data_IF_530078476776
#
_entry.id   IF_530078476776
#
_cell.length_a   1.000
_cell.length_b   1.000
_cell.length_c   1.000
_cell.angle_alpha   90.00
_cell.angle_beta   90.00
_cell.angle_gamma   90.00
#
_symmetry.space_group_name_H-M   'P 1'
#
loop_
_entity.id
_entity.type
_entity.pdbx_description
1 polymer ?
#
# COMPACT_ATOMS: atom_id res chain seq x y z
N UNK A 1 60.17 -30.07 -22.94
CA UNK A 1 59.38 -29.06 -23.79
C UNK A 1 57.64 -29.87 -23.64
N UNK A 2 57.05 -29.42 -22.58
CA UNK A 2 54.93 -29.70 -22.56
C UNK A 2 54.63 -28.73 -22.72
N UNK A 3 53.56 -28.99 -23.92
CA UNK A 3 52.59 -28.13 -24.13
C UNK A 3 51.61 -27.42 -23.24
N UNK A 4 51.37 -26.31 -22.73
CA UNK A 4 50.05 -25.99 -21.79
C UNK A 4 49.02 -25.82 -22.79
N UNK A 5 47.72 -26.40 -22.77
CA UNK A 5 46.80 -25.81 -23.65
C UNK A 5 45.54 -25.11 -22.61
N UNK A 6 45.53 -24.16 -23.20
CA UNK A 6 44.80 -22.85 -22.17
C UNK A 6 43.14 -23.31 -23.11
N UNK A 7 42.40 -23.61 -21.66
CA UNK A 7 41.43 -23.74 -21.42
C UNK A 7 40.14 -22.58 -22.16
N UNK A 8 39.93 -22.28 -22.92
CA UNK A 8 38.65 -20.93 -23.54
C UNK A 8 37.51 -21.05 -22.64
N UNK A 9 36.90 -20.27 -22.13
CA UNK A 9 36.20 -20.27 -20.91
C UNK A 9 35.04 -20.06 -22.05
N UNK A 10 33.88 -20.77 -21.99
CA UNK A 10 32.72 -20.74 -22.56
C UNK A 10 31.65 -19.93 -21.90
N UNK A 11 31.91 -18.31 -22.62
CA UNK A 11 30.61 -17.60 -21.55
C UNK A 11 29.34 -18.21 -21.52
N UNK A 12 28.63 -18.41 -20.30
CA UNK A 12 27.20 -19.06 -20.24
C UNK A 12 26.64 -17.34 -20.49
N UNK A 13 25.27 -17.90 -21.55
CA UNK A 13 24.51 -17.15 -22.11
C UNK A 13 23.56 -17.12 -21.09
N UNK A 14 22.86 -16.32 -19.97
CA UNK A 14 22.09 -16.36 -19.41
C UNK A 14 20.59 -16.20 -20.35
N UNK A 15 19.86 -17.78 -20.15
CA UNK A 15 18.57 -17.46 -21.43
C UNK A 15 17.99 -15.93 -20.78
N UNK A 16 17.27 -15.69 -21.86
CA UNK A 16 16.61 -14.27 -21.53
C UNK A 16 15.35 -14.58 -20.76
N UNK A 17 14.56 -13.89 -19.57
CA UNK A 17 13.95 -13.61 -18.91
C UNK A 17 12.67 -14.46 -20.00
N UNK A 18 11.57 -15.39 -19.13
CA UNK A 18 11.08 -15.82 -19.80
C UNK A 18 9.54 -14.64 -19.64
N UNK A 19 9.09 -13.89 -21.01
CA UNK A 19 7.83 -13.33 -20.78
C UNK A 19 6.40 -13.61 -20.17
N UNK A 20 6.59 -13.04 -18.97
CA UNK A 20 5.36 -13.51 -18.23
C UNK A 20 3.83 -12.79 -18.75
N UNK A 21 2.92 -14.35 -19.04
CA UNK A 21 1.40 -13.29 -19.31
C UNK A 21 0.33 -13.50 -18.53
N UNK A 22 -0.47 -12.70 -18.55
CA UNK A 22 -1.83 -12.41 -17.56
C UNK A 22 -2.97 -12.33 -18.38
N UNK A 23 -4.20 -12.71 -17.79
CA UNK A 23 -5.40 -12.73 -18.64
C UNK A 23 -5.77 -11.32 -18.89
N UNK A 24 -6.60 -10.93 -19.68
CA UNK A 24 -7.40 -9.61 -19.89
C UNK A 24 -7.91 -9.14 -18.01
N UNK A 25 -8.38 -9.64 -17.28
CA UNK A 25 -8.95 -9.45 -16.06
C UNK A 25 -7.59 -9.07 -15.03
N UNK A 26 -6.94 -10.09 -15.20
CA UNK A 26 -5.32 -9.49 -14.23
C UNK A 26 -4.86 -8.25 -15.00
N UNK A 27 -4.41 -8.38 -15.95
CA UNK A 27 -3.88 -6.42 -17.09
C UNK A 27 -5.24 -5.53 -16.02
N UNK A 28 -6.77 -5.88 -16.49
CA UNK A 28 -7.75 -4.42 -15.59
C UNK A 28 -7.05 -4.46 -14.48
N UNK A 29 -7.21 -5.57 -13.72
CA UNK A 29 -6.58 -5.22 -12.06
C UNK A 29 -5.13 -4.59 -12.23
N UNK A 30 -4.11 -4.80 -12.42
CA UNK A 30 -3.07 -4.84 -12.55
C UNK A 30 -2.90 -2.78 -13.26
N UNK A 31 -3.68 -2.37 -13.65
CA UNK A 31 -3.62 -1.35 -13.98
C UNK A 31 -4.76 0.03 -13.85
N UNK A 32 -5.56 -0.57 -13.25
CA UNK A 32 -6.97 0.09 -12.74
C UNK A 32 -7.32 0.32 -14.27
N UNK A 33 -7.41 -0.14 -15.02
CA UNK A 33 -8.64 0.16 -16.20
C UNK A 33 -9.69 -1.13 -16.83
N UNK A 34 -10.43 -0.46 -16.83
CA UNK A 34 -11.67 -1.58 -17.10
C UNK A 34 -11.56 -2.39 -18.30
N UNK A 35 -12.34 -3.71 -18.31
CA UNK A 35 -11.95 -4.98 -19.14
C UNK A 35 -12.46 -3.93 -20.68
N UNK A 36 -13.92 -3.27 -20.57
CA UNK A 36 -13.94 -3.16 -21.77
C UNK A 36 -13.20 -2.15 -22.69
N UNK A 37 -12.73 -1.13 -21.44
CA UNK A 37 -11.43 0.19 -21.88
C UNK A 37 -10.65 -0.46 -22.76
N UNK A 38 -9.92 -1.77 -22.15
CA UNK A 38 -9.00 -2.36 -22.75
C UNK A 38 -9.46 -3.24 -24.12
N UNK A 39 -10.36 -4.11 -23.79
CA UNK A 39 -11.18 -4.39 -25.34
C UNK A 39 -11.67 -3.22 -26.40
N UNK A 40 -11.73 -1.93 -26.08
CA UNK A 40 -11.77 -1.04 -26.90
C UNK A 40 -10.43 -0.49 -27.33
N UNK A 41 -9.96 -0.58 -26.83
CA UNK A 41 -8.25 0.01 -26.98
C UNK A 41 -7.50 -1.32 -28.32
N UNK A 42 -7.87 -2.36 -27.65
CA UNK A 42 -7.40 -3.42 -28.40
C UNK A 42 -7.69 -3.47 -29.87
N UNK A 43 -9.29 -3.52 -29.98
CA UNK A 43 -10.39 -3.66 -31.38
C UNK A 43 -10.19 -2.25 -32.23
N UNK A 44 -9.78 -1.06 -31.84
CA UNK A 44 -9.59 0.29 -32.23
C UNK A 44 -8.48 0.70 -33.00
N UNK A 45 -7.55 0.87 -32.02
CA UNK A 45 -5.74 1.07 -32.00
C UNK A 45 -4.64 -0.11 -31.79
N UNK A 46 -5.18 -1.62 -31.66
CA UNK A 46 -4.25 -3.14 -31.74
C UNK A 46 -3.42 -2.72 -30.41
N UNK A 47 -3.82 -1.93 -29.51
CA UNK A 47 -3.41 -2.09 -28.23
C UNK A 47 -4.15 -2.19 -26.93
N UNK A 48 -3.52 -2.99 -26.18
CA UNK A 48 -2.40 -4.17 -25.67
C UNK A 48 -3.10 -5.10 -26.51
N UNK A 49 -1.87 -5.65 -27.11
CA UNK A 49 -1.66 -7.01 -28.39
C UNK A 49 -1.78 -8.18 -27.38
N UNK A 50 -3.24 -8.88 -27.52
CA UNK A 50 -3.20 -10.21 -27.03
C UNK A 50 -2.36 -11.61 -27.91
N UNK A 51 -2.23 -12.47 -27.17
CA UNK A 51 -1.26 -13.64 -27.59
C UNK A 51 -2.67 -14.94 -27.30
N UNK A 52 -2.54 -15.94 -27.92
CA UNK A 52 -4.20 -16.83 -27.89
C UNK A 52 -2.92 -17.97 -27.62
N UNK A 53 -3.58 -18.62 -26.29
CA UNK A 53 -3.20 -20.21 -25.88
C UNK A 53 -3.32 -21.11 -26.60
N UNK A 54 -2.81 -22.27 -27.17
CA UNK A 54 -3.45 -23.34 -27.71
C UNK A 54 -4.88 -23.72 -27.03
N UNK A 55 -5.18 -23.46 -25.78
CA UNK A 55 -6.19 -23.29 -25.64
C UNK A 55 -7.24 -22.76 -25.97
N UNK A 56 -7.12 -21.53 -27.10
CA UNK A 56 -8.12 -20.32 -27.05
C UNK A 56 -7.83 -19.25 -26.50
N UNK A 57 -8.00 -19.26 -25.33
CA UNK A 57 -7.36 -18.00 -24.20
C UNK A 57 -6.68 -17.20 -24.98
N UNK A 58 -7.10 -15.79 -24.77
CA UNK A 58 -6.16 -14.63 -24.92
C UNK A 58 -5.44 -14.19 -23.41
N UNK A 59 -4.38 -13.76 -23.49
CA UNK A 59 -3.36 -13.19 -22.84
C UNK A 59 -2.54 -12.10 -23.02
N UNK A 60 -2.35 -11.26 -22.03
CA UNK A 60 -1.47 -10.26 -22.54
C UNK A 60 0.04 -10.45 -21.96
N UNK A 61 0.83 -9.62 -22.49
CA UNK A 61 2.27 -9.81 -22.00
C UNK A 61 2.66 -8.70 -20.73
N UNK A 62 2.80 -8.95 -19.64
CA UNK A 62 3.34 -8.27 -18.15
C UNK A 62 4.01 -7.10 -18.54
N UNK A 63 4.65 -6.47 -19.58
CA UNK A 63 5.34 -5.48 -20.02
C UNK A 63 4.35 -4.41 -20.17
N UNK A 64 2.99 -4.84 -21.07
CA UNK A 64 2.03 -4.04 -21.51
C UNK A 64 1.21 -3.11 -20.50
N UNK A 65 2.04 -3.59 -18.77
CA UNK A 65 1.02 -2.98 -17.91
C UNK A 65 1.97 -1.44 -17.33
N UNK A 66 2.75 -1.52 -17.53
CA UNK A 66 3.37 -0.14 -17.61
C UNK A 66 3.22 1.17 -18.11
N UNK A 67 3.31 0.77 -19.77
CA UNK A 67 2.18 1.57 -20.80
C UNK A 67 0.92 1.78 -20.66
N UNK A 68 0.31 0.75 -20.11
CA UNK A 68 -0.85 0.88 -19.92
C UNK A 68 -1.37 2.33 -18.91
N UNK A 69 -0.65 1.77 -18.14
CA UNK A 69 -0.37 2.59 -16.95
C UNK A 69 -0.28 4.29 -17.05
N UNK A 70 0.60 4.36 -18.40
CA UNK A 70 1.46 5.55 -18.54
C UNK A 70 0.37 6.26 -19.54
N UNK A 71 -0.81 5.23 -20.37
CA UNK A 71 -1.58 6.17 -21.07
C UNK A 71 -2.90 6.41 -20.10
N UNK A 72 -3.02 5.84 -19.02
CA UNK A 72 -3.97 6.25 -18.42
C UNK A 72 -3.72 7.35 -17.75
N UNK A 73 -2.29 7.55 -16.99
CA UNK A 73 -1.90 8.86 -16.48
C UNK A 73 -2.19 10.16 -17.81
N UNK A 74 -2.25 9.93 -18.72
CA UNK A 74 -1.68 10.22 -19.75
C UNK A 74 -3.57 11.06 -20.76
N UNK A 75 -4.44 10.01 -20.61
CA UNK A 75 -6.27 10.37 -20.22
C UNK A 75 -6.22 11.00 -19.32
N UNK A 76 -5.95 10.98 -17.88
CA UNK A 76 -6.27 11.67 -16.83
C UNK A 76 -5.67 13.04 -16.99
N UNK A 77 -4.60 13.08 -17.70
CA UNK A 77 -4.14 14.96 -17.97
C UNK A 77 -5.17 15.65 -18.92
N UNK A 78 -6.07 14.47 -19.62
CA UNK A 78 -6.82 15.33 -20.94
C UNK A 78 -6.83 15.15 -22.31
N UNK A 79 -5.69 14.31 -22.45
CA UNK A 79 -4.97 13.66 -23.56
C UNK A 79 -6.22 12.56 -24.30
N UNK A 80 -6.11 12.30 -25.59
CA UNK A 80 -7.32 12.18 -26.59
C UNK A 80 -6.59 10.43 -26.40
N UNK A 81 -7.42 9.09 -26.38
CA UNK A 81 -7.02 8.24 -26.03
C UNK A 81 -6.81 7.72 -27.82
N UNK A 82 -7.10 8.61 -28.62
CA UNK A 82 -6.80 8.16 -30.45
C UNK A 82 -5.25 8.66 -30.81
N UNK A 83 -5.09 9.55 -29.52
CA UNK A 83 -3.19 10.07 -29.86
C UNK A 83 -2.49 9.37 -28.83
N UNK A 84 -3.03 8.80 -27.93
CA UNK A 84 -1.83 8.46 -26.59
C UNK A 84 -1.87 7.06 -26.74
N UNK A 85 -2.88 6.13 -27.32
CA UNK A 85 -3.05 4.51 -26.82
C UNK A 85 -2.04 4.25 -28.29
N UNK A 86 -2.29 4.89 -29.90
CA UNK A 86 -1.19 3.81 -30.88
C UNK A 86 0.03 4.76 -30.63
N UNK A 87 0.19 5.41 -29.84
CA UNK A 87 1.76 6.50 -29.89
C UNK A 87 2.47 5.65 -29.18
N UNK A 88 4.18 5.76 -30.20
CA UNK A 88 4.97 4.87 -29.23
C UNK A 88 5.56 5.33 -28.17
N UNK A 89 6.69 4.53 -27.39
CA UNK A 89 6.63 5.36 -26.30
C UNK A 89 7.30 6.59 -26.14
N UNK A 90 8.20 6.82 -27.50
CA UNK A 90 9.05 8.18 -27.35
C UNK A 90 7.81 9.26 -27.02
N UNK A 91 6.91 8.95 -28.46
CA UNK A 91 6.18 10.18 -28.29
C UNK A 91 4.86 10.29 -26.99
N UNK A 92 4.73 9.21 -26.36
CA UNK A 92 4.03 9.48 -25.24
C UNK A 92 4.84 10.03 -24.37
N UNK A 93 6.09 9.53 -24.06
CA UNK A 93 6.87 10.26 -23.06
C UNK A 93 6.73 12.00 -23.24
N UNK A 94 7.19 12.61 -24.92
CA UNK A 94 6.85 13.66 -25.23
C UNK A 94 5.67 14.22 -24.77
N UNK A 95 4.63 13.80 -25.23
CA UNK A 95 3.16 13.92 -25.04
C UNK A 95 3.05 14.21 -23.18
N UNK A 96 3.41 13.53 -22.20
CA UNK A 96 3.29 13.31 -21.00
C UNK A 96 4.62 14.95 -20.09
N UNK A 97 5.50 14.60 -21.23
CA UNK A 97 6.23 16.11 -20.49
C UNK A 97 5.39 17.05 -21.37
N UNK A 98 4.90 17.52 -22.52
CA UNK A 98 4.57 18.63 -22.41
C UNK A 98 3.29 19.27 -22.01
N UNK A 99 2.13 18.05 -21.72
CA UNK A 99 1.48 18.40 -20.39
C UNK A 99 1.51 18.29 -19.28
N UNK A 100 1.80 19.84 -18.97
CA UNK A 100 2.25 19.73 -17.51
C UNK A 100 1.60 18.87 -16.45
N UNK A 101 1.87 18.37 -15.54
CA UNK A 101 1.06 17.48 -14.66
C UNK A 101 0.58 18.41 -13.83
N UNK A 102 -0.89 18.53 -14.07
CA UNK A 102 -2.13 19.26 -13.66
C UNK A 102 -1.40 19.45 -11.99
N UNK A 103 -1.40 20.78 -11.58
CA UNK A 103 -1.12 20.35 -10.22
C UNK A 103 -2.14 20.31 -9.63
N UNK A 104 -2.48 19.10 -9.04
CA UNK A 104 -3.00 18.38 -8.08
C UNK A 104 -4.03 19.69 -7.27
N UNK A 105 -5.09 20.41 -8.37
CA UNK A 105 -5.98 21.00 -7.84
C UNK A 105 -6.41 20.11 -7.23
N UNK A 106 -6.38 20.15 -5.40
CA UNK A 106 -7.30 19.17 -4.63
C UNK A 106 -8.53 19.17 -5.35
N UNK A 107 -8.76 17.97 -6.17
CA UNK A 107 -10.07 17.45 -6.79
C UNK A 107 -10.46 17.88 -4.81
N UNK A 108 -11.50 18.91 -5.19
CA UNK A 108 -12.27 18.89 -3.88
C UNK A 108 -13.12 17.25 -3.20
N UNK A 109 -12.07 16.89 -2.69
CA UNK A 109 -12.77 15.32 -2.25
C UNK A 109 -13.69 15.61 -1.79
N UNK A 110 -15.00 14.76 -2.31
CA UNK A 110 -16.22 15.02 -2.00
C UNK A 110 -16.35 15.14 -0.49
N UNK A 111 -16.97 15.92 0.18
CA UNK A 111 -16.43 15.93 2.09
C UNK A 111 -17.25 14.59 2.35
N UNK A 112 -16.03 14.01 3.06
CA UNK A 112 -16.78 12.55 3.47
C UNK A 112 -18.04 13.05 4.37
N UNK A 113 -18.86 11.99 3.75
CA UNK A 113 -19.98 12.67 4.29
C UNK A 113 -21.00 11.34 5.18
N UNK A 114 -20.24 11.71 6.27
CA UNK A 114 -20.24 10.57 7.07
C UNK A 114 -21.89 9.82 7.58
N UNK A 115 -22.82 10.29 7.25
CA UNK A 115 -24.19 9.91 7.49
C UNK A 115 -24.15 9.18 5.86
N UNK A 116 -24.33 9.20 5.02
CA UNK A 116 -23.98 8.10 4.12
C UNK A 116 -23.14 6.88 4.11
N UNK A 117 -22.11 7.26 4.85
CA UNK A 117 -20.98 6.23 5.43
C UNK A 117 -21.80 5.10 6.21
N UNK A 118 -22.33 5.69 7.19
CA UNK A 118 -23.02 5.09 8.04
C UNK A 118 -24.26 4.36 7.50
N UNK A 119 -25.06 4.86 6.86
CA UNK A 119 -26.39 4.47 6.07
C UNK A 119 -25.66 2.87 5.26
N UNK A 120 -24.47 3.08 4.60
CA UNK A 120 -24.23 1.83 3.72
C UNK A 120 -23.51 0.80 4.64
N UNK A 121 -23.18 1.12 5.94
CA UNK A 121 -22.79 0.17 6.79
C UNK A 121 -23.83 -0.62 7.37
N UNK A 122 -24.84 -0.08 8.08
CA UNK A 122 -26.34 -0.20 8.33
C UNK A 122 -26.97 -1.11 7.37
N UNK A 123 -26.66 -1.26 6.12
CA UNK A 123 -27.58 -2.41 4.68
C UNK A 123 -26.79 -2.94 4.39
N UNK A 124 -25.16 -3.48 5.30
CA UNK A 124 -23.82 -4.36 4.71
C UNK A 124 -24.10 -4.36 3.29
N UNK A 125 -23.74 -2.89 2.49
CA UNK A 125 -23.38 -2.84 1.11
C UNK A 125 -22.03 -2.64 0.75
N UNK A 126 -21.53 -3.93 0.67
CA UNK A 126 -19.89 -4.31 0.64
C UNK A 126 -20.03 -3.39 -0.95
N UNK A 127 -20.67 -3.30 -1.78
CA UNK A 127 -19.94 -2.77 -3.13
C UNK A 127 -20.24 -1.33 -3.26
N UNK A 128 -21.11 -0.67 -2.19
CA UNK A 128 -21.32 0.61 -2.56
C UNK A 128 -20.65 1.27 -1.58
N UNK A 129 -20.25 0.83 -0.29
CA UNK A 129 -18.99 0.90 0.97
C UNK A 129 -17.55 0.98 -0.24
N UNK A 130 -17.19 -0.11 -0.73
CA UNK A 130 -15.94 -0.14 -1.28
C UNK A 130 -15.84 1.08 -2.48
N UNK A 131 -16.95 1.00 -3.18
CA UNK A 131 -16.57 2.16 -4.13
C UNK A 131 -16.48 3.80 -3.47
N UNK A 132 -17.45 3.61 -2.58
CA UNK A 132 -16.97 5.36 -1.50
C UNK A 132 -15.38 5.43 -0.82
N UNK A 133 -15.15 4.38 -0.26
CA UNK A 133 -13.69 4.13 -0.04
C UNK A 133 -12.86 4.56 -1.03
N UNK A 134 -13.10 4.02 -2.38
CA UNK A 134 -11.91 3.72 -3.46
C UNK A 134 -11.74 4.85 -4.23
N UNK A 135 -13.10 6.05 -4.00
CA UNK A 135 -13.63 6.95 -5.24
C UNK A 135 -12.03 8.55 -5.32
N UNK A 136 -11.48 8.64 -3.79
CA UNK A 136 -10.46 9.71 -4.07
C UNK A 136 -9.14 8.65 -3.94
N UNK A 137 -9.05 7.17 -3.71
CA UNK A 137 -7.21 6.60 -3.85
C UNK A 137 -6.61 7.19 -5.07
N UNK A 138 -7.56 7.53 -6.40
CA UNK A 138 -6.43 7.54 -7.63
C UNK A 138 -5.67 8.60 -7.55
N UNK A 139 -5.81 10.06 -6.95
CA UNK A 139 -5.77 11.01 -7.32
C UNK A 139 -4.77 11.73 -5.49
N UNK A 140 -5.08 11.01 -4.71
CA UNK A 140 -4.54 11.60 -3.34
C UNK A 140 -3.36 10.77 -2.99
N UNK A 141 -2.08 11.19 -2.33
CA UNK A 141 -1.22 10.78 -1.54
C UNK A 141 -1.64 10.45 -0.48
N UNK A 142 -1.11 9.04 -0.27
CA UNK A 142 -1.03 8.01 0.95
C UNK A 142 -1.78 8.46 2.02
N UNK A 143 -1.04 9.23 3.01
CA UNK A 143 -1.14 9.66 4.14
C UNK A 143 -2.78 10.84 3.94
N UNK A 144 -2.75 12.02 2.73
CA UNK A 144 -3.89 12.83 2.92
C UNK A 144 -5.04 11.78 2.53
N UNK A 145 -5.08 10.72 1.77
CA UNK A 145 -6.16 9.54 2.18
C UNK A 145 -6.56 9.11 2.90
N UNK A 146 -5.64 8.68 4.06
CA UNK A 146 -5.89 8.19 5.69
C UNK A 146 -6.27 9.51 6.06
N UNK A 147 -6.02 10.62 6.40
CA UNK A 147 -6.27 11.82 7.25
C UNK A 147 -7.77 12.15 7.03
N UNK A 148 -7.57 12.15 5.77
CA UNK A 148 -8.84 12.85 5.40
C UNK A 148 -10.49 11.58 4.91
N UNK A 149 -10.08 10.57 4.72
CA UNK A 149 -10.92 9.47 4.28
C UNK A 149 -11.14 8.47 5.34
N UNK A 150 -9.86 7.79 5.66
CA UNK A 150 -10.12 6.56 6.59
C UNK A 150 -10.39 6.53 7.93
N UNK A 151 -9.22 7.99 8.62
CA UNK A 151 -9.40 8.14 9.80
C UNK A 151 -11.09 8.98 10.39
N UNK A 152 -11.44 9.79 9.43
CA UNK A 152 -12.94 10.03 9.35
C UNK A 152 -14.05 9.24 9.68
N UNK A 153 -13.84 7.94 9.02
CA UNK A 153 -14.30 6.95 8.83
C UNK A 153 -14.70 5.46 10.04
N UNK A 154 -13.25 6.10 10.50
CA UNK A 154 -12.74 5.28 12.07
C UNK A 154 -13.56 6.04 13.31
N UNK A 155 -13.83 7.41 13.17
CA UNK A 155 -14.33 8.20 14.26
C UNK A 155 -15.83 7.90 14.30
N UNK A 156 -16.32 8.07 12.49
CA UNK A 156 -17.77 7.63 12.64
C UNK A 156 -18.43 6.54 13.36
N UNK A 157 -17.67 5.43 13.21
CA UNK A 157 -18.09 3.99 13.30
C UNK A 157 -18.10 4.26 14.45
N UNK A 158 -16.65 4.44 15.47
CA UNK A 158 -16.70 4.78 16.90
C UNK A 158 -17.40 5.23 17.76
N UNK A 159 -18.01 6.23 17.19
CA UNK A 159 -19.21 7.27 18.28
C UNK A 159 -20.31 6.51 17.53
N UNK A 160 -20.79 6.14 16.29
CA UNK A 160 -21.93 5.23 16.32
C UNK A 160 -22.07 3.74 17.12
N UNK A 161 -20.79 3.19 17.30
CA UNK A 161 -20.59 2.22 18.09
C UNK A 161 -21.11 2.47 19.43
N UNK A 162 -19.98 3.22 20.01
CA UNK A 162 -20.53 4.00 21.71
C UNK A 162 -22.04 4.89 21.82
N UNK A 163 -22.36 5.28 20.64
CA UNK A 163 -23.88 5.67 21.01
C UNK A 163 -24.71 4.86 20.93
N UNK A 164 -24.65 3.36 20.19
CA UNK A 164 -25.56 1.98 20.07
C UNK A 164 -26.21 2.00 18.87
N UNK A 165 -25.86 2.75 17.75
CA UNK A 165 -26.50 3.34 16.75
C UNK A 165 -26.22 1.90 15.47
N UNK A 166 -25.20 1.51 16.05
CA UNK A 166 -24.77 0.10 15.09
C UNK A 166 -24.43 -1.31 16.11
N UNK A 167 -24.38 -2.36 16.14
CA UNK A 167 -23.82 -3.25 16.64
C UNK A 167 -22.88 -4.29 16.44
N UNK A 168 -22.16 -5.15 16.86
CA UNK A 168 -20.53 -5.17 16.19
C UNK A 168 -20.56 -6.11 15.24
N UNK A 169 -21.95 -6.21 14.52
CA UNK A 169 -21.60 -7.23 13.38
C UNK A 169 -21.38 -5.48 12.30
N UNK A 170 -22.23 -4.65 12.76
CA UNK A 170 -21.97 -3.58 11.60
C UNK A 170 -20.24 -3.09 12.02
N UNK A 171 -20.01 -2.70 12.65
CA UNK A 171 -18.58 -2.19 12.77
C UNK A 171 -17.73 -3.09 12.57
N UNK A 172 -17.60 -4.36 12.52
CA UNK A 172 -16.99 -5.84 11.86
C UNK A 172 -16.96 -5.58 10.81
N UNK A 173 -18.20 -5.49 9.68
CA UNK A 173 -18.43 -5.41 8.40
C UNK A 173 -17.30 -4.33 8.07
N UNK A 174 -17.68 -3.10 8.69
CA UNK A 174 -17.02 -1.83 8.55
C UNK A 174 -15.69 -1.87 7.91
N UNK A 175 -14.99 -2.47 9.53
CA UNK A 175 -13.49 -2.61 10.12
C UNK A 175 -12.68 -3.43 8.64
N UNK A 176 -13.64 -4.66 8.12
CA UNK A 176 -12.44 -5.57 7.39
C UNK A 176 -12.82 -4.92 5.88
N UNK A 177 -13.70 -3.82 5.76
CA UNK A 177 -14.47 -3.36 4.33
C UNK A 177 -12.60 -2.25 4.20
N UNK A 178 -12.72 -1.75 5.31
CA UNK A 178 -11.58 -0.69 4.99
C UNK A 178 -10.29 -1.80 5.35
N UNK A 179 -10.04 -3.23 5.73
CA UNK A 179 -9.12 -3.40 6.34
C UNK A 179 -8.66 -3.77 4.43
N UNK A 180 -9.51 -4.22 3.58
CA UNK A 180 -9.35 -4.66 2.49
C UNK A 180 -8.79 -3.69 1.70
N UNK A 181 -9.32 -2.31 1.50
CA UNK A 181 -9.08 -1.56 1.06
C UNK A 181 -7.74 -1.01 1.29
N UNK A 182 -7.06 -0.89 2.64
CA UNK A 182 -5.54 -0.07 2.92
C UNK A 182 -4.82 -1.79 2.57
N UNK A 183 -4.98 -2.59 2.43
CA UNK A 183 -4.29 -3.86 1.77
C UNK A 183 -4.05 -3.62 0.37
N UNK A 184 -4.75 -3.50 -0.40
CA UNK A 184 -5.23 -3.47 -1.54
C UNK A 184 -4.27 -2.16 -2.50
N UNK A 185 -4.52 -1.10 -1.30
CA UNK A 185 -3.26 0.00 -1.64
C UNK A 185 -1.83 -0.07 -1.26
N UNK A 186 -1.94 -1.01 -0.49
CA UNK A 186 -0.68 -0.85 -0.01
C UNK A 186 0.08 -1.73 -0.99
N UNK A 187 -0.47 -2.39 -1.46
CA UNK A 187 0.61 -3.63 -2.37
C UNK A 187 1.12 -2.92 -3.56
N UNK A 188 0.49 -1.80 -4.08
CA UNK A 188 0.88 -1.21 -5.09
C UNK A 188 2.71 -0.38 -4.73
N UNK A 189 2.99 -0.18 -3.34
CA UNK A 189 3.91 0.42 -3.15
C UNK A 189 5.34 -0.48 -2.83
N UNK A 190 4.48 -1.66 -2.02
CA UNK A 190 5.52 -2.91 -1.57
C UNK A 190 5.94 -4.06 -2.61
N UNK A 191 5.64 -3.67 -3.93
CA UNK A 191 6.65 -4.68 -4.96
C UNK A 191 7.37 -3.53 -5.62
N UNK A 192 7.68 -2.39 -5.20
CA UNK A 192 8.80 -1.30 -5.34
C UNK A 192 9.87 -0.79 -4.13
N UNK A 193 9.28 -1.36 -3.19
CA UNK A 193 9.61 -0.79 -1.52
C UNK A 193 11.49 -1.18 -1.38
N UNK A 194 12.34 -1.01 -1.22
CA UNK A 194 13.68 -1.19 -1.64
C UNK A 194 14.36 -0.69 -0.37
N UNK A 195 13.74 0.06 0.34
CA UNK A 195 14.38 0.55 1.84
C UNK A 195 14.24 -0.19 2.39
N UNK A 196 14.89 0.57 3.89
CA UNK A 196 14.86 -0.15 5.55
C UNK A 196 13.43 -1.20 5.37
N UNK A 197 14.17 -2.31 6.87
CA UNK A 197 12.50 -3.12 6.52
C UNK A 197 12.01 -2.59 7.93
N UNK A 198 10.62 -2.77 8.35
CA UNK A 198 10.14 -2.38 9.80
C UNK A 198 8.96 -3.40 9.64
N UNK A 199 9.03 -3.63 10.73
CA UNK A 199 8.14 -5.05 11.39
C UNK A 199 7.18 -4.02 12.12
N UNK A 200 5.96 -4.75 12.01
CA UNK A 200 4.35 -3.92 12.31
C UNK A 200 3.78 -5.36 13.35
N UNK A 201 3.54 -4.54 14.22
CA UNK A 201 2.27 -5.62 14.93
C UNK A 201 1.16 -4.70 15.98
N UNK A 202 0.73 -5.50 16.34
CA UNK A 202 0.24 -5.13 17.75
C UNK A 202 0.45 -5.95 19.30
N UNK A 203 0.63 -5.85 20.34
CA UNK A 203 1.06 -6.48 21.32
C UNK A 203 0.21 -7.57 21.83
N UNK A 204 0.09 -8.38 22.62
CA UNK A 204 -0.70 -9.47 23.24
C UNK A 204 -1.94 -8.97 24.27
N UNK A 205 -2.92 -8.96 24.40
CA UNK A 205 -4.36 -8.65 24.59
C UNK A 205 -4.96 -7.16 23.48
N UNK A 206 -4.24 -6.77 22.28
CA UNK A 206 -4.66 -5.20 21.24
C UNK A 206 -5.12 -6.05 19.67
N UNK A 207 -6.16 -6.65 19.66
CA UNK A 207 -7.03 -7.12 18.77
C UNK A 207 -7.16 -6.34 17.26
N UNK A 208 -7.38 -4.73 17.54
CA UNK A 208 -7.81 -3.90 16.62
C UNK A 208 -6.49 -3.80 16.00
N UNK A 209 -6.48 -4.18 14.56
CA UNK A 209 -5.68 -4.25 13.29
C UNK A 209 -5.25 -2.98 12.32
N UNK A 210 -6.83 -2.31 12.68
CA UNK A 210 -6.34 -0.90 11.34
C UNK A 210 -5.39 -0.10 11.57
N UNK A 211 -5.27 0.08 12.80
CA UNK A 211 -3.91 1.00 13.02
C UNK A 211 -2.44 0.80 12.65
N UNK A 212 -2.42 -0.41 12.60
CA UNK A 212 -1.21 -1.07 11.86
C UNK A 212 -1.33 -1.38 10.27
N UNK A 213 -2.20 -1.56 9.30
CA UNK A 213 -2.38 -1.29 8.23
C UNK A 213 -2.31 0.27 7.98
N UNK A 214 -2.97 1.07 8.79
CA UNK A 214 -2.98 2.06 8.52
C UNK A 214 -0.86 2.70 8.48
N UNK A 215 -0.57 2.82 9.57
CA UNK A 215 1.02 2.59 9.72
C UNK A 215 1.72 1.95 8.20
N UNK A 216 1.25 0.80 8.14
CA UNK A 216 1.84 -0.03 7.16
C UNK A 216 1.94 0.74 5.70
N UNK A 217 0.71 1.37 5.48
CA UNK A 217 0.64 2.11 4.24
C UNK A 217 1.49 2.99 3.99
N UNK A 218 1.06 4.15 5.09
CA UNK A 218 2.27 5.22 5.21
C UNK A 218 3.74 4.54 4.69
N UNK A 219 4.32 3.53 5.56
CA UNK A 219 5.74 3.15 5.79
C UNK A 219 6.29 2.68 4.23
N UNK A 220 5.25 1.86 3.20
CA UNK A 220 5.38 1.44 2.11
C UNK A 220 5.13 2.86 1.12
N UNK A 221 4.30 3.74 1.14
CA UNK A 221 4.07 4.82 0.55
C UNK A 221 5.64 5.80 -0.15
N UNK A 222 6.41 5.68 1.67
CA UNK A 222 7.91 5.65 1.59
C UNK A 222 9.01 5.21 1.18
N UNK A 223 8.70 3.83 0.55
CA UNK A 223 9.42 3.04 0.31
C UNK A 223 10.27 1.87 0.80
N UNK A 224 9.55 2.14 2.35
CA UNK A 224 10.15 1.47 3.42
C UNK A 224 9.25 -0.27 3.13
N UNK A 225 10.12 -1.32 2.95
CA UNK A 225 9.64 -2.78 3.09
C UNK A 225 9.03 -2.73 4.59
N UNK A 226 7.83 -3.48 4.51
CA UNK A 226 7.19 -3.50 5.69
C UNK A 226 6.87 -5.37 5.87
N UNK A 227 7.24 -5.63 7.32
CA UNK A 227 6.69 -6.89 7.28
C UNK A 227 5.38 -6.64 8.91
N UNK A 228 4.21 -6.68 7.96
CA UNK A 228 3.35 -6.83 9.05
C UNK A 228 2.55 -7.99 9.72
N UNK A 229 3.10 -8.71 11.05
CA UNK A 229 2.79 -9.59 11.82
C UNK A 229 1.27 -9.98 12.02
N UNK A 230 0.12 -8.59 11.82
CA UNK A 230 -0.91 -8.62 12.55
C UNK A 230 -1.00 -8.51 13.98
N UNK A 231 -1.86 -9.05 14.65
CA UNK A 231 -2.45 -8.59 16.36
C UNK A 231 -2.31 -9.61 16.99
N UNK A 232 -2.08 -9.38 18.58
CA UNK A 232 -1.44 -10.28 19.66
C UNK A 232 -0.44 -10.86 19.30
N UNK A 233 0.77 -10.47 19.05
CA UNK A 233 1.91 -11.04 18.49
C UNK A 233 2.61 -10.98 20.32
N UNK A 234 3.28 -11.89 20.75
CA UNK A 234 4.35 -12.16 21.34
C UNK A 234 5.47 -11.26 21.26
N UNK A 235 5.92 -10.40 22.66
CA UNK A 235 7.15 -9.64 22.64
C UNK A 235 8.15 -10.30 22.17
N UNK A 236 8.23 -11.27 22.90
CA UNK A 236 9.39 -12.31 22.22
C UNK A 236 9.45 -12.56 20.68
N UNK A 237 8.82 -13.02 20.12
CA UNK A 237 8.42 -13.34 18.99
C UNK A 237 8.68 -11.42 17.66
N UNK A 238 8.32 -10.88 18.65
CA UNK A 238 8.57 -9.39 17.39
C UNK A 238 9.85 -9.21 17.50
N UNK A 239 10.48 -9.16 19.33
CA UNK A 239 11.98 -9.25 19.05
C UNK A 239 12.99 -10.07 18.02
N UNK A 240 12.50 -11.28 18.31
CA UNK A 240 13.49 -12.65 17.83
C UNK A 240 13.08 -12.12 16.16
N UNK A 241 11.81 -12.14 15.43
CA UNK A 241 12.12 -11.59 14.20
C UNK A 241 12.68 -10.14 13.32
N UNK A 242 12.64 -9.38 14.62
CA UNK A 242 13.31 -7.54 13.75
C UNK A 242 14.64 -8.07 13.38
N UNK A 243 15.41 -8.95 14.96
CA UNK A 243 16.63 -9.45 15.08
C UNK A 243 17.53 -9.93 13.79
N UNK A 244 16.14 -11.21 13.22
CA UNK A 244 16.71 -12.57 12.56
C UNK A 244 16.21 -11.69 11.29
N UNK A 245 15.57 -10.65 10.87
CA UNK A 245 15.47 -10.16 9.76
C UNK A 245 16.29 -8.95 9.21
N UNK A 246 17.03 -8.68 10.41
CA UNK A 246 17.87 -7.49 10.49
C UNK A 246 17.19 -5.88 9.98
N UNK A 247 15.60 -5.84 10.66
CA UNK A 247 14.68 -4.51 10.75
C UNK A 247 15.47 -3.56 11.28
N UNK A 248 15.30 -2.33 10.85
CA UNK A 248 15.98 -1.27 11.02
C UNK A 248 14.72 -0.47 12.12
N UNK A 249 13.47 -0.80 12.29
CA UNK A 249 12.57 -0.56 13.04
C UNK A 249 11.52 -1.50 13.57
N UNK A 250 10.41 -1.21 14.94
CA UNK A 250 9.36 -2.27 14.89
C UNK A 250 8.83 -0.62 15.03
N UNK A 251 7.45 -1.18 14.64
CA UNK A 251 6.15 -0.31 14.78
C UNK A 251 5.28 -1.01 15.68
N UNK A 252 4.46 -0.20 17.00
CA UNK A 252 3.31 -0.92 17.43
C UNK A 252 1.86 0.27 17.35
N UNK A 253 0.91 -0.55 17.02
CA UNK A 253 0.15 0.16 17.18
C UNK A 253 -1.28 -0.49 18.43
N UNK A 254 -1.80 1.09 19.11
CA UNK A 254 -2.08 0.66 20.03
C UNK A 254 -3.59 1.36 20.51
N UNK A 255 -4.70 1.16 20.72
CA UNK A 255 -5.87 1.45 20.75
C UNK A 255 -6.41 1.88 22.06
N UNK A 256 -7.54 2.73 22.36
CA UNK A 256 -7.45 3.17 23.64
C UNK A 256 -8.23 2.52 24.61
N UNK A 257 -8.90 0.90 23.98
CA UNK A 257 -8.97 -0.14 24.92
C UNK A 257 -7.92 -0.80 25.70
N UNK A 258 -7.27 -0.48 25.42
CA UNK A 258 -5.96 -1.43 26.16
C UNK A 258 -4.64 -0.77 26.32
N UNK A 259 -4.74 0.88 26.18
CA UNK A 259 -4.10 1.62 26.51
C UNK A 259 -3.44 1.73 28.68
N UNK A 260 -4.73 1.41 29.25
CA UNK A 260 -4.05 1.09 30.28
C UNK A 260 -2.79 -0.19 30.84
N UNK A 261 -2.75 -1.54 29.67
CA UNK A 261 -1.90 -2.57 29.70
C UNK A 261 -0.69 -2.04 28.70
N UNK A 262 -0.68 -1.25 27.74
CA UNK A 262 -0.04 -1.10 26.32
C UNK A 262 1.66 -0.49 26.89
N UNK A 263 1.98 -0.07 27.93
CA UNK A 263 2.84 0.81 28.87
C UNK A 263 3.82 -0.40 28.91
N UNK A 264 3.62 -1.42 30.15
CA UNK A 264 4.20 -2.75 30.12
C UNK A 264 4.57 -3.50 28.92
N UNK A 265 4.18 -3.90 28.02
CA UNK A 265 4.05 -4.32 26.89
C UNK A 265 5.23 -3.57 25.99
N UNK A 266 5.06 -2.25 25.82
CA UNK A 266 6.07 -1.54 25.30
C UNK A 266 7.21 -1.56 25.74
N UNK A 267 7.75 -1.75 27.20
CA UNK A 267 8.80 -1.54 27.81
C UNK A 267 9.14 -2.78 27.67
N UNK A 268 8.25 -3.41 27.52
CA UNK A 268 9.11 -5.53 27.44
C UNK A 268 9.93 -5.41 26.08
N UNK A 269 8.98 -5.09 25.34
CA UNK A 269 9.59 -5.08 24.06
C UNK A 269 10.86 -4.02 23.46
N UNK A 270 10.72 -3.09 24.34
CA UNK A 270 12.63 -2.44 24.21
C UNK A 270 13.38 -2.55 24.80
N UNK A 271 12.90 -3.44 25.92
CA UNK A 271 13.73 -4.22 26.69
C UNK A 271 14.78 -5.62 26.27
N UNK A 272 13.62 -5.55 25.24
CA UNK A 272 14.39 -7.24 24.26
C UNK A 272 15.05 -6.82 23.06
N UNK A 273 14.82 -5.70 22.49
CA UNK A 273 15.11 -5.17 20.90
C UNK A 273 16.52 -4.80 21.35
N UNK A 274 17.79 -4.62 20.13
CA UNK A 274 18.44 -4.10 20.21
C UNK A 274 18.56 -2.92 20.08
N UNK A 275 19.57 -1.86 20.84
CA UNK A 275 19.60 -0.66 20.56
C UNK A 275 19.48 0.36 19.29
N UNK A 276 20.34 -0.63 18.51
CA UNK A 276 20.37 -0.09 16.95
C UNK A 276 18.89 -0.28 15.94
N UNK A 277 17.67 -1.23 16.99
CA UNK A 277 16.16 -1.07 16.07
C UNK A 277 16.03 -0.18 17.31
N UNK A 278 14.97 0.75 15.95
CA UNK A 278 14.23 2.12 16.24
C UNK A 278 13.04 1.30 16.85
N UNK A 279 11.81 1.50 18.16
CA UNK A 279 10.87 1.16 18.60
C UNK A 279 10.16 2.72 18.05
N UNK A 280 9.08 2.42 17.63
CA UNK A 280 7.75 3.79 17.61
C UNK A 280 6.76 2.88 17.87
N UNK A 281 5.91 3.92 18.52
CA UNK A 281 4.43 3.63 18.93
C UNK A 281 3.78 4.54 18.63
N UNK A 282 2.07 4.15 17.87
CA UNK A 282 0.89 4.95 17.99
C UNK A 282 -0.08 4.62 18.26
N UNK A 283 -1.10 5.45 18.05
CA UNK A 283 -2.79 4.87 18.14
C UNK A 283 -3.22 5.44 19.18
N UNK A 284 -4.40 5.72 19.61
CA UNK A 284 -4.94 6.82 20.40
C UNK A 284 -4.61 6.61 21.69
N UNK A 285 -4.17 4.72 21.97
CA UNK A 285 -4.11 4.72 23.30
C UNK A 285 -2.33 4.37 23.62
N UNK A 286 -1.04 5.32 22.76
CA UNK A 286 -0.03 5.03 23.32
C UNK A 286 0.69 5.43 24.35
N UNK A 287 1.01 5.13 24.80
CA UNK A 287 1.89 5.64 26.43
C UNK A 287 2.37 6.95 25.75
N UNK A 288 2.27 8.17 26.54
CA UNK A 288 2.67 9.22 26.42
C UNK A 288 4.19 9.07 26.55
N UNK A 289 4.64 8.49 27.66
CA UNK A 289 6.32 8.40 28.41
C UNK A 289 6.70 7.03 27.98
N UNK A 290 7.81 7.05 27.19
CA UNK A 290 8.04 5.27 27.00
C UNK A 290 9.88 5.49 26.98
N UNK A 291 10.91 5.43 27.72
CA UNK A 291 12.19 5.44 27.55
C UNK A 291 12.56 4.75 26.38
N UNK A 292 13.08 5.45 25.72
CA UNK A 292 14.03 4.90 24.35
C UNK A 292 12.99 4.13 23.17
N UNK A 293 11.85 5.03 23.12
CA UNK A 293 10.90 4.59 22.29
C UNK A 293 10.26 6.57 21.23
N UNK A 294 10.08 6.03 20.09
CA UNK A 294 9.46 7.31 19.49
C UNK A 294 7.98 7.03 19.97
N UNK A 295 6.89 8.17 20.56
CA UNK A 295 5.62 7.82 20.53
C UNK A 295 5.04 8.68 19.29
N UNK A 296 4.40 8.72 18.56
CA UNK A 296 3.45 9.63 17.52
C UNK A 296 2.12 9.26 17.74
N UNK A 297 1.56 10.65 18.42
CA UNK A 297 0.19 11.39 18.17
C UNK A 297 -0.91 10.94 16.59
N UNK A 298 -0.31 11.28 15.77
CA UNK A 298 -0.78 10.97 14.31
C UNK A 298 0.52 10.46 13.13
N UNK A 299 -0.13 10.28 12.06
CA UNK A 299 0.39 9.22 11.15
C UNK A 299 1.26 10.24 10.15
N UNK A 300 1.32 12.04 10.23
CA UNK A 300 2.13 12.95 10.14
C UNK A 300 3.63 12.68 10.39
N UNK A 301 3.50 12.45 11.91
CA UNK A 301 4.57 12.11 12.67
C UNK A 301 5.46 10.91 12.31
N UNK A 302 4.79 10.01 12.05
CA UNK A 302 5.06 8.56 11.36
C UNK A 302 5.70 8.81 10.07
N UNK A 303 5.63 9.37 8.86
CA UNK A 303 5.33 9.50 7.78
C UNK A 303 7.32 10.30 7.54
N UNK A 304 6.91 11.58 8.84
CA UNK A 304 8.21 12.20 8.65
C UNK A 304 9.14 11.60 9.60
N UNK A 305 8.87 10.44 10.64
CA UNK A 305 9.95 9.38 10.57
C UNK A 305 10.68 8.66 9.65
N UNK A 306 9.09 8.21 8.72
CA UNK A 306 10.17 7.12 7.52
C UNK A 306 10.68 7.68 6.57
N UNK A 307 10.36 9.12 5.98
CA UNK A 307 11.50 9.77 5.33
C UNK A 307 12.69 10.23 5.71
N UNK A 308 12.55 10.36 7.49
CA UNK A 308 13.81 10.18 7.64
C UNK A 308 14.91 9.16 7.55
N UNK A 309 14.03 8.25 8.25
CA UNK A 309 14.39 6.66 8.21
C UNK A 309 15.29 6.07 6.50
N UNK A 310 14.61 6.55 5.88
CA UNK A 310 15.23 6.17 4.52
C UNK A 310 16.40 7.05 3.85
N UNK A 311 15.97 8.30 4.29
CA UNK A 311 16.87 9.13 4.63
C UNK A 311 18.70 8.82 4.79
N UNK A 312 18.45 8.35 5.80
CA UNK A 312 19.96 7.67 6.88
C UNK A 312 20.51 7.12 6.44
N UNK A 313 19.64 6.00 6.05
CA UNK A 313 20.45 4.47 5.48
C UNK A 313 20.66 4.55 3.47
N UNK A 314 20.63 5.46 2.75
CA UNK A 314 20.87 5.56 1.76
C UNK A 314 22.38 6.72 1.97
N UNK A 315 22.66 6.70 2.68
CA UNK A 315 24.15 7.57 2.99
C UNK A 315 25.37 6.20 3.55
N UNK A 316 24.77 5.45 4.11
CA UNK A 316 25.63 4.21 4.28
C UNK A 316 26.34 2.99 3.69
#
# INVERSE_FOLDING_TARGET
>A
MVARKSRVSSTQVLPAPETAFVSIGGLSRATGVPIETLRTWELRYGFPKSVRKPSGHRQFEVTHVERIRRIAGALERGLRAGEVVPATDTVLDALLATVPKKPVTRSQALPFDARSFIELVHRFDADRLMRSLYSDLAHEDPLTYLETRITPCLEVLGKAWEAGEIDISHEHFASERISDVLRGVRLRFEETATGPLVVLATLPGESHGLGIQMAALVLAARGLRVLSLGTEVPVAEVAALAERTGASGVGVSVSMSTHRQAAAGVAALRAELQRKIELVVGGAGAPKNSKGTNVFSNLSELDAWAQELVRTRRKK
#
